data_IF_878967878595
#
_entry.id   IF_878967878595
#
_cell.length_a   1.000
_cell.length_b   1.000
_cell.length_c   1.000
_cell.angle_alpha   90.00
_cell.angle_beta   90.00
_cell.angle_gamma   90.00
#
_symmetry.space_group_name_H-M   'P 1'
#
loop_
_entity.id
_entity.type
_entity.pdbx_description
1 polymer ?
#
# COMPACT_ATOMS: atom_id res chain seq x y z
N UNK A 1 -56.19 13.53 -18.14
CA UNK A 1 -55.65 12.35 -16.89
C UNK A 1 -54.67 11.72 -17.26
N UNK A 2 -54.76 11.05 -18.40
CA UNK A 2 -53.27 10.36 -18.81
C UNK A 2 -52.41 11.18 -18.80
N UNK A 3 -52.44 12.26 -19.58
CA UNK A 3 -51.24 12.97 -20.09
C UNK A 3 -50.68 13.98 -18.97
N UNK A 4 -51.77 14.15 -18.27
CA UNK A 4 -51.36 15.43 -16.99
C UNK A 4 -50.26 14.32 -16.14
N UNK A 5 -50.73 13.07 -16.12
CA UNK A 5 -49.71 11.87 -14.85
C UNK A 5 -48.59 12.00 -15.67
N UNK A 6 -48.61 12.21 -16.67
CA UNK A 6 -46.94 11.92 -17.28
C UNK A 6 -45.77 12.73 -17.26
N UNK A 7 -46.93 14.39 -17.23
CA UNK A 7 -46.07 16.02 -17.29
C UNK A 7 -45.82 15.79 -15.72
N UNK A 8 -46.21 15.53 -14.62
CA UNK A 8 -46.06 15.27 -13.63
C UNK A 8 -44.99 14.07 -13.05
N UNK A 9 -44.96 13.23 -13.28
CA UNK A 9 -43.95 12.38 -13.59
C UNK A 9 -42.57 12.72 -13.88
N UNK A 10 -42.51 13.58 -14.85
CA UNK A 10 -41.68 14.04 -15.66
C UNK A 10 -40.90 15.38 -15.20
N UNK A 11 -42.09 16.18 -14.34
CA UNK A 11 -41.52 17.00 -13.61
C UNK A 11 -40.93 16.51 -11.94
N UNK A 12 -41.53 15.85 -11.49
CA UNK A 12 -41.00 15.06 -10.24
C UNK A 12 -40.08 14.59 -10.18
N UNK A 13 -39.46 13.92 -11.71
CA UNK A 13 -38.65 13.07 -11.89
C UNK A 13 -37.33 14.58 -12.18
N UNK A 14 -37.34 15.01 -12.82
CA UNK A 14 -36.18 16.13 -13.24
C UNK A 14 -36.45 16.67 -11.60
N UNK A 15 -37.23 17.21 -10.20
CA UNK A 15 -36.68 17.62 -9.19
C UNK A 15 -36.07 16.79 -8.59
N UNK A 16 -36.47 15.08 -8.01
CA UNK A 16 -35.68 14.22 -7.90
C UNK A 16 -34.35 14.21 -8.42
N UNK A 17 -33.87 14.52 -9.66
CA UNK A 17 -32.98 14.49 -10.72
C UNK A 17 -32.19 15.66 -9.60
N UNK A 18 -32.35 16.64 -9.84
CA UNK A 18 -31.74 17.69 -8.63
C UNK A 18 -31.34 17.57 -7.36
N UNK A 19 -32.38 17.30 -6.58
CA UNK A 19 -32.44 16.82 -5.34
C UNK A 19 -30.84 15.69 -4.96
N UNK A 20 -31.04 14.46 -5.94
CA UNK A 20 -30.14 13.43 -6.40
C UNK A 20 -28.70 13.82 -6.07
N UNK A 21 -28.59 15.18 -6.99
CA UNK A 21 -26.83 15.87 -6.88
C UNK A 21 -26.94 17.00 -6.19
N UNK A 22 -28.27 16.95 -5.36
CA UNK A 22 -27.90 18.27 -3.85
C UNK A 22 -27.73 16.86 -2.47
N UNK A 23 -28.25 15.57 -2.72
CA UNK A 23 -28.27 15.06 -1.59
C UNK A 23 -27.22 14.44 -0.31
N UNK A 24 -26.40 14.01 -1.63
CA UNK A 24 -25.10 12.95 -1.30
C UNK A 24 -23.83 13.77 -0.14
N UNK A 25 -23.88 15.03 -0.61
CA UNK A 25 -22.97 16.04 -0.13
C UNK A 25 -22.91 16.40 1.26
N UNK A 26 -24.08 15.90 2.31
CA UNK A 26 -24.36 16.77 3.95
C UNK A 26 -24.92 15.82 4.25
N UNK A 27 -25.38 14.88 4.59
CA UNK A 27 -25.92 13.45 5.20
C UNK A 27 -25.12 12.04 5.03
N UNK A 28 -23.90 12.62 4.19
CA UNK A 28 -22.95 11.05 4.22
C UNK A 28 -22.02 11.25 5.38
N UNK A 29 -21.92 12.21 6.51
CA UNK A 29 -21.55 12.65 7.43
C UNK A 29 -19.56 13.01 7.38
N UNK A 30 -19.40 13.05 5.83
CA UNK A 30 -18.35 14.25 5.55
C UNK A 30 -18.48 15.40 5.58
N UNK A 31 -18.38 16.10 6.74
CA UNK A 31 -17.94 17.59 6.81
C UNK A 31 -17.10 18.09 5.66
N UNK A 32 -17.30 19.12 4.99
CA UNK A 32 -16.31 20.01 4.61
C UNK A 32 -16.18 19.59 2.89
N UNK A 33 -16.85 20.48 2.19
CA UNK A 33 -16.47 20.88 1.15
C UNK A 33 -16.09 20.01 -0.47
N UNK A 34 -17.70 19.65 -1.13
CA UNK A 34 -16.90 19.31 -2.17
C UNK A 34 -16.81 20.59 -2.97
N UNK A 35 -15.07 20.39 -3.67
CA UNK A 35 -14.50 21.48 -3.57
C UNK A 35 -14.87 21.79 -5.34
N UNK A 36 -15.35 21.24 -5.77
CA UNK A 36 -15.75 21.20 -7.35
C UNK A 36 -17.46 21.96 -7.46
N UNK A 37 -18.14 22.13 -6.37
CA UNK A 37 -19.65 22.61 -6.39
C UNK A 37 -19.47 23.91 -5.48
N UNK A 38 -19.26 24.84 -6.17
CA UNK A 38 -19.36 26.72 -5.57
C UNK A 38 -20.78 26.89 -6.23
N UNK A 39 -21.79 27.05 -5.53
CA UNK A 39 -23.35 27.71 -5.93
C UNK A 39 -23.25 28.97 -6.36
N UNK A 40 -22.94 29.80 -7.23
CA UNK A 40 -22.42 31.14 -7.16
C UNK A 40 -23.51 32.04 -6.78
N UNK A 41 -24.92 31.58 -6.79
CA UNK A 41 -26.61 32.61 -6.70
C UNK A 41 -26.61 32.91 -5.22
N UNK A 42 -27.11 33.88 -5.57
CA UNK A 42 -27.31 34.60 -3.78
C UNK A 42 -27.86 33.74 -3.00
N UNK A 43 -29.32 33.58 -3.57
CA UNK A 43 -30.69 32.75 -2.85
C UNK A 43 -30.60 31.41 -2.85
N UNK A 44 -29.18 30.81 -3.11
CA UNK A 44 -29.44 29.12 -2.84
C UNK A 44 -28.98 28.90 -1.42
N UNK A 45 -29.33 28.02 -0.76
CA UNK A 45 -29.66 27.87 0.61
C UNK A 45 -29.80 26.22 0.37
N UNK A 46 -28.77 25.28 1.13
CA UNK A 46 -29.16 23.91 1.05
C UNK A 46 -30.25 23.66 1.81
N UNK A 47 -31.11 24.24 3.01
CA UNK A 47 -31.80 24.21 3.45
C UNK A 47 -33.40 24.60 2.70
N UNK A 48 -33.40 25.33 2.06
CA UNK A 48 -34.34 25.94 0.97
C UNK A 48 -34.79 24.27 -0.03
N UNK A 49 -33.40 23.54 -0.55
CA UNK A 49 -33.21 22.53 -1.29
C UNK A 49 -33.85 21.30 -0.89
N UNK A 50 -33.70 21.42 0.50
CA UNK A 50 -34.09 20.06 1.14
C UNK A 50 -35.62 19.86 1.42
N UNK A 51 -36.29 21.25 2.07
CA UNK A 51 -38.00 21.65 1.80
C UNK A 51 -38.31 21.53 0.43
N UNK A 52 -37.82 21.99 -0.77
CA UNK A 52 -38.01 21.83 -2.00
C UNK A 52 -38.67 20.35 -2.18
N UNK A 53 -37.20 19.39 -1.52
CA UNK A 53 -37.45 18.02 -1.98
C UNK A 53 -37.77 17.15 -1.57
N UNK A 54 -38.81 17.41 0.33
CA UNK A 54 -39.45 17.21 1.15
C UNK A 54 -40.49 17.29 0.55
N UNK A 55 -41.19 18.47 0.34
CA UNK A 55 -42.55 18.80 -0.19
C UNK A 55 -42.74 18.03 -1.63
N UNK A 56 -41.60 18.05 -2.66
CA UNK A 56 -41.71 17.31 -3.85
C UNK A 56 -42.24 15.91 -3.70
N UNK A 57 -41.29 15.27 -2.09
CA UNK A 57 -41.67 13.79 -2.10
C UNK A 57 -43.03 13.39 -1.35
N UNK A 58 -43.41 14.64 -0.67
CA UNK A 58 -44.97 14.65 0.04
C UNK A 58 -45.50 14.81 -0.77
N UNK A 59 -46.14 15.77 -1.91
CA UNK A 59 -46.88 15.35 -2.90
C UNK A 59 -46.76 14.35 -4.22
N UNK A 60 -46.10 14.17 -4.37
CA UNK A 60 -45.67 12.78 -5.29
C UNK A 60 -46.71 11.36 -4.15
N UNK A 61 -46.31 11.39 -3.26
CA UNK A 61 -47.26 10.02 -2.62
C UNK A 61 -48.53 10.75 -2.27
N UNK A 62 -48.84 11.76 -1.94
CA UNK A 62 -50.41 12.16 -2.03
C UNK A 62 -51.42 12.25 -3.33
N UNK A 63 -50.55 11.95 -4.48
CA UNK A 63 -51.39 12.07 -5.82
C UNK A 63 -51.62 10.72 -6.11
N UNK A 64 -50.60 10.21 -6.34
CA UNK A 64 -50.72 8.54 -6.97
C UNK A 64 -49.32 7.51 -6.09
N UNK A 65 -49.68 6.87 -5.30
CA UNK A 65 -49.11 6.29 -4.18
C UNK A 65 -48.43 5.06 -4.73
N UNK A 66 -49.08 4.52 -5.60
CA UNK A 66 -48.98 2.96 -6.27
C UNK A 66 -47.71 3.39 -7.10
N UNK A 67 -47.64 4.70 -7.98
CA UNK A 67 -47.09 5.20 -9.39
C UNK A 67 -45.42 5.25 -8.47
N UNK A 68 -45.39 6.12 -7.26
CA UNK A 68 -44.56 6.84 -6.79
C UNK A 68 -43.42 5.16 -6.35
N UNK A 69 -43.99 4.63 -5.77
CA UNK A 69 -43.52 3.11 -5.56
C UNK A 69 -42.74 2.59 -5.89
N UNK A 70 -43.09 2.30 -7.75
CA UNK A 70 -42.65 2.30 -8.88
C UNK A 70 -41.15 2.51 -9.14
N UNK A 71 -41.98 4.00 -9.00
CA UNK A 71 -40.54 4.82 -9.79
C UNK A 71 -39.33 4.90 -8.58
N UNK A 72 -39.57 4.63 -6.91
CA UNK A 72 -38.42 4.52 -6.50
C UNK A 72 -38.04 3.06 -6.32
N UNK A 73 -38.79 2.39 -6.59
CA UNK A 73 -37.81 1.01 -6.78
C UNK A 73 -37.07 0.55 -8.50
N UNK A 74 -37.93 1.46 -9.04
CA UNK A 74 -36.67 1.18 -10.08
C UNK A 74 -35.57 2.25 -10.04
N UNK A 75 -35.52 3.50 -9.32
CA UNK A 75 -34.23 4.20 -9.19
C UNK A 75 -33.47 3.37 -8.22
N UNK A 76 -33.52 2.75 -6.75
CA UNK A 76 -32.83 1.68 -6.25
C UNK A 76 -32.62 0.88 -7.23
N UNK A 77 -33.23 0.25 -8.01
CA UNK A 77 -32.61 -0.91 -8.91
C UNK A 77 -31.42 -0.61 -9.71
N UNK A 78 -31.95 0.73 -10.34
CA UNK A 78 -30.83 1.35 -11.31
C UNK A 78 -29.60 1.89 -10.27
N UNK A 79 -29.61 2.51 -9.08
CA UNK A 79 -28.50 3.26 -8.48
C UNK A 79 -27.76 1.98 -7.79
N UNK A 80 -28.63 0.63 -7.40
CA UNK A 80 -28.02 -0.61 -7.27
C UNK A 80 -27.13 -1.22 -8.51
N UNK A 81 -27.86 -1.44 -9.96
CA UNK A 81 -27.08 -1.49 -10.86
C UNK A 81 -25.85 -0.71 -11.23
N UNK A 82 -25.53 0.34 -10.97
CA UNK A 82 -24.36 0.96 -11.20
C UNK A 82 -23.59 1.27 -9.94
N UNK A 83 -23.99 0.58 -8.87
CA UNK A 83 -23.07 0.32 -7.77
C UNK A 83 -22.85 -0.94 -7.90
N UNK A 84 -22.79 -2.02 -8.38
CA UNK A 84 -22.68 -3.15 -8.87
C UNK A 84 -21.71 -3.18 -9.69
N UNK A 85 -22.44 -2.94 -11.03
CA UNK A 85 -21.10 -3.26 -11.94
C UNK A 85 -20.06 -2.03 -12.21
N UNK A 86 -20.24 -1.09 -11.50
CA UNK A 86 -18.49 -0.06 -11.41
C UNK A 86 -18.68 -0.07 -12.64
N UNK A 87 -18.93 0.30 -13.73
CA UNK A 87 -18.95 0.51 -15.44
C UNK A 87 -17.56 1.47 -15.36
N UNK A 88 -16.84 1.08 -15.73
CA UNK A 88 -15.54 1.98 -16.57
C UNK A 88 -15.59 2.68 -16.90
N UNK A 89 -16.80 3.61 -16.38
CA UNK A 89 -16.76 5.19 -17.95
C UNK A 89 -16.47 6.41 -17.28
N UNK A 90 -15.61 6.97 -18.14
CA UNK A 90 -14.90 7.99 -17.65
C UNK A 90 -16.12 9.13 -17.52
N UNK A 91 -17.37 9.35 -16.66
CA UNK A 91 -18.09 10.48 -16.11
C UNK A 91 -16.96 12.05 -15.85
N UNK A 92 -16.08 11.85 -16.06
CA UNK A 92 -15.79 13.04 -15.97
C UNK A 92 -15.24 12.91 -14.46
N UNK A 93 -14.07 14.17 -14.37
CA UNK A 93 -13.50 14.61 -13.18
C UNK A 93 -14.17 14.79 -11.69
N UNK A 94 -15.30 14.76 -11.41
CA UNK A 94 -15.98 14.79 -9.90
C UNK A 94 -16.10 13.75 -9.40
N UNK A 95 -16.23 12.61 -9.96
CA UNK A 95 -16.13 11.66 -8.54
C UNK A 95 -14.55 11.12 -8.09
N UNK A 96 -13.27 11.77 -9.39
CA UNK A 96 -12.04 11.81 -9.23
C UNK A 96 -11.32 12.42 -8.34
N UNK A 97 -12.05 13.93 -8.63
CA UNK A 97 -11.80 15.41 -7.43
C UNK A 97 -12.24 14.92 -6.46
N UNK A 98 -13.75 14.40 -6.39
CA UNK A 98 -13.83 13.88 -4.68
C UNK A 98 -13.08 13.19 -3.74
N UNK A 99 -12.43 12.21 -4.65
CA UNK A 99 -11.42 11.43 -4.03
C UNK A 99 -9.93 12.21 -3.84
N UNK A 100 -9.45 13.08 -4.81
CA UNK A 100 -8.44 13.66 -4.12
C UNK A 100 -8.29 15.21 -3.53
N UNK A 101 -9.45 15.40 -3.21
CA UNK A 101 -10.23 16.07 -1.53
C UNK A 101 -9.67 15.36 -0.67
N UNK A 102 -10.49 14.52 -0.68
CA UNK A 102 -10.55 13.38 0.67
C UNK A 102 -9.02 13.36 0.70
N UNK A 103 -8.58 12.51 -0.15
CA UNK A 103 -7.21 12.17 0.08
C UNK A 103 -5.75 13.02 0.95
N UNK A 104 -5.90 14.40 -0.03
CA UNK A 104 -5.72 15.53 0.50
C UNK A 104 -6.15 16.03 2.06
N UNK A 105 -7.39 15.84 2.17
CA UNK A 105 -7.35 16.48 3.88
C UNK A 105 -7.25 15.46 4.25
N UNK A 106 -7.11 14.23 4.11
CA UNK A 106 -7.11 13.34 5.39
C UNK A 106 -5.30 13.12 5.38
N UNK A 107 -4.79 13.54 4.80
CA UNK A 107 -3.10 13.50 4.37
C UNK A 107 -2.98 14.78 4.97
N UNK A 108 -3.48 15.58 5.35
CA UNK A 108 -3.41 16.92 6.08
C UNK A 108 -3.63 16.94 7.88
N UNK A 109 -4.62 16.11 7.66
CA UNK A 109 -4.88 15.75 9.08
C UNK A 109 -4.47 15.14 9.94
N UNK A 110 -3.52 14.25 9.28
CA UNK A 110 -2.71 13.47 9.36
C UNK A 110 -1.02 14.19 9.76
N UNK A 111 -0.89 15.39 9.63
CA UNK A 111 -0.14 15.87 9.80
C UNK A 111 -0.19 16.67 11.58
N UNK A 112 -1.03 16.89 11.94
CA UNK A 112 -1.59 17.66 13.00
C UNK A 112 -1.41 16.30 14.48
N UNK A 113 -1.34 15.15 13.67
CA UNK A 113 -1.34 13.57 15.06
C UNK A 113 0.17 13.70 15.37
N UNK A 114 0.06 13.79 16.34
CA UNK A 114 1.66 14.19 17.58
C UNK A 114 2.04 12.36 16.95
N UNK A 115 3.46 12.25 17.11
CA UNK A 115 4.42 11.29 17.14
C UNK A 115 4.46 10.43 18.56
N UNK A 116 3.98 8.99 18.59
CA UNK A 116 4.23 7.81 18.98
C UNK A 116 5.03 6.73 18.80
N UNK A 117 6.09 6.67 19.49
CA UNK A 117 6.86 5.45 19.38
C UNK A 117 5.72 3.85 19.57
N UNK A 118 4.60 3.77 20.26
CA UNK A 118 3.72 2.85 20.18
C UNK A 118 3.19 2.71 18.80
N UNK A 119 3.05 3.85 18.14
CA UNK A 119 2.10 3.78 16.88
C UNK A 119 3.18 3.77 15.42
N UNK A 120 4.46 3.57 16.09
CA UNK A 120 5.52 3.22 14.76
C UNK A 120 5.05 2.62 13.93
N UNK A 121 5.10 2.94 12.54
CA UNK A 121 5.12 1.45 11.27
C UNK A 121 6.03 1.69 10.33
N UNK A 122 7.07 1.03 10.01
CA UNK A 122 7.67 0.76 8.71
C UNK A 122 7.32 1.21 7.83
N UNK A 123 7.53 2.72 7.57
CA UNK A 123 6.99 3.02 5.65
C UNK A 123 8.18 2.67 4.80
N UNK A 124 8.40 1.99 3.73
CA UNK A 124 9.46 1.52 3.30
C UNK A 124 9.45 2.16 2.27
N UNK A 125 10.84 2.92 2.08
CA UNK A 125 10.93 2.98 0.58
C UNK A 125 12.45 2.04 -0.20
N UNK A 126 11.70 1.36 -1.11
CA UNK A 126 12.47 -0.11 -1.72
C UNK A 126 13.37 0.01 -2.91
N UNK A 127 14.52 0.16 -2.84
CA UNK A 127 15.41 0.82 -4.34
C UNK A 127 15.42 -0.93 -4.80
N UNK A 128 14.36 -0.59 -5.46
CA UNK A 128 14.03 -2.42 -6.54
C UNK A 128 14.71 -1.89 -7.81
N UNK A 129 14.54 -0.51 -8.12
CA UNK A 129 14.94 -0.19 -9.90
C UNK A 129 13.54 -0.63 -10.33
N UNK A 130 13.94 -1.43 -12.07
CA UNK A 130 12.58 -1.98 -11.98
C UNK A 130 11.85 -3.18 -11.45
N UNK A 131 10.44 -3.04 -10.94
CA UNK A 131 9.77 -3.60 -10.11
C UNK A 131 9.72 -5.38 -10.69
N UNK A 132 9.62 -4.80 -12.08
CA UNK A 132 9.57 -6.38 -12.93
C UNK A 132 11.04 -7.38 -12.57
N UNK A 133 12.36 -6.82 -12.60
CA UNK A 133 13.61 -7.37 -12.65
C UNK A 133 13.62 -8.12 -10.93
N UNK A 134 13.33 -7.39 -9.68
CA UNK A 134 13.44 -7.97 -8.60
C UNK A 134 12.28 -8.40 -8.12
N UNK A 135 11.61 -9.33 -8.11
CA UNK A 135 9.84 -9.35 -8.44
C UNK A 135 10.09 -9.72 -6.48
N UNK A 136 11.12 -10.91 -5.90
CA UNK A 136 11.35 -11.17 -4.92
C UNK A 136 11.41 -9.94 -3.45
N UNK A 137 12.19 -8.52 -3.90
CA UNK A 137 11.99 -7.81 -3.11
C UNK A 137 11.04 -7.21 -2.92
N UNK A 138 10.39 -7.13 -3.87
CA UNK A 138 9.15 -6.02 -3.94
C UNK A 138 7.79 -7.39 -3.24
N UNK A 139 7.84 -8.79 -3.33
CA UNK A 139 7.00 -9.72 -2.45
C UNK A 139 7.15 -9.15 -1.23
N UNK A 140 8.36 -9.82 -0.61
CA UNK A 140 9.08 -9.97 0.59
C UNK A 140 8.80 -8.22 1.37
N UNK A 141 8.34 -6.91 0.99
CA UNK A 141 8.59 -5.93 1.46
C UNK A 141 6.88 -5.60 1.33
N UNK A 142 6.49 -5.93 -0.09
CA UNK A 142 4.80 -6.18 0.13
C UNK A 142 4.38 -6.91 1.06
N UNK A 143 5.32 -8.06 1.77
CA UNK A 143 4.21 -9.04 2.73
C UNK A 143 3.89 -8.21 3.96
N UNK A 144 5.08 -7.71 4.27
CA UNK A 144 4.50 -7.00 5.75
C UNK A 144 4.46 -5.54 5.61
N UNK A 145 4.41 -4.82 4.91
CA UNK A 145 3.73 -3.38 4.45
C UNK A 145 2.18 -3.67 4.32
N UNK A 146 1.30 -4.73 3.74
CA UNK A 146 0.24 -4.53 3.05
C UNK A 146 -0.96 -4.37 3.89
N UNK A 147 -1.47 -3.19 3.02
CA UNK A 147 -3.10 -2.49 4.09
C UNK A 147 -1.95 -2.03 5.31
N UNK A 148 -1.03 -1.56 5.81
CA UNK A 148 -0.60 -1.55 7.25
C UNK A 148 0.09 -0.62 6.93
N UNK A 149 1.29 -0.34 5.90
CA UNK A 149 2.55 0.84 5.95
C UNK A 149 2.34 1.13 4.46
N UNK A 150 2.96 2.59 4.49
CA UNK A 150 3.64 3.02 3.16
C UNK A 150 4.54 2.22 2.65
N UNK A 151 4.34 1.47 0.80
CA UNK A 151 5.38 0.93 0.55
C UNK A 151 5.55 1.68 -1.13
N UNK A 152 6.86 2.60 -0.89
CA UNK A 152 7.56 3.37 -2.32
C UNK A 152 8.44 2.42 -3.03
N UNK A 153 8.37 2.01 -4.29
CA UNK A 153 9.10 1.58 -5.25
C UNK A 153 10.15 2.33 -5.82
N UNK A 154 11.34 2.81 -5.51
CA UNK A 154 12.29 3.78 -6.10
C UNK A 154 12.85 3.11 -7.21
N UNK A 155 12.79 3.93 -8.84
CA UNK A 155 13.74 3.74 -9.79
C UNK A 155 14.54 4.66 -10.36
N UNK A 156 15.74 4.34 -10.24
CA UNK A 156 17.10 5.47 -10.29
C UNK A 156 17.29 5.72 -11.87
N UNK A 157 16.60 4.65 -13.01
CA UNK A 157 17.10 4.95 -14.29
C UNK A 157 15.53 4.96 -14.86
N UNK A 158 15.53 5.97 -16.10
CA UNK A 158 14.38 6.57 -16.47
C UNK A 158 13.31 5.45 -17.92
N UNK A 159 12.55 4.75 -17.15
CA UNK A 159 11.67 4.01 -17.65
C UNK A 159 10.11 4.35 -18.03
N UNK A 160 9.57 4.38 -18.99
CA UNK A 160 7.60 4.41 -18.64
C UNK A 160 7.52 3.87 -17.33
N UNK A 161 6.89 4.56 -16.23
CA UNK A 161 5.49 4.77 -15.04
C UNK A 161 5.13 3.74 -15.72
N UNK A 162 4.50 3.61 -16.80
CA UNK A 162 2.80 3.08 -16.62
C UNK A 162 2.69 1.69 -16.66
N UNK A 163 3.43 0.91 -17.37
CA UNK A 163 3.65 -0.44 -17.30
C UNK A 163 4.29 -1.15 -16.16
N UNK A 164 4.82 -0.42 -15.15
CA UNK A 164 5.35 -0.88 -14.23
C UNK A 164 4.79 -0.92 -13.25
N UNK A 165 3.28 0.12 -13.19
CA UNK A 165 2.65 0.29 -12.18
C UNK A 165 1.44 -0.68 -12.30
N UNK A 166 1.23 -0.78 -13.32
CA UNK A 166 -0.29 -2.27 -13.91
C UNK A 166 0.39 -3.75 -13.93
N UNK A 167 2.02 -3.55 -13.49
CA UNK A 167 2.90 -4.79 -13.13
C UNK A 167 2.34 -4.78 -12.06
N UNK A 168 2.60 -3.73 -10.94
CA UNK A 168 2.41 -3.92 -9.72
C UNK A 168 0.57 -4.42 -9.22
N UNK A 169 -0.09 -3.55 -10.10
CA UNK A 169 -1.92 -3.76 -9.47
C UNK A 169 -1.99 -5.06 -10.21
N UNK A 170 -1.50 -5.95 -11.49
CA UNK A 170 -1.56 -7.03 -11.76
C UNK A 170 -1.23 -7.97 -10.32
N UNK A 171 -0.10 -8.06 -9.57
CA UNK A 171 0.80 -8.11 -8.55
C UNK A 171 0.04 -8.32 -7.45
N UNK A 172 -1.13 -6.95 -7.12
CA UNK A 172 -1.85 -6.70 -6.11
C UNK A 172 -0.65 -6.48 -5.08
N UNK A 173 0.50 -5.72 -5.66
CA UNK A 173 0.88 -4.99 -4.70
C UNK A 173 0.66 -3.82 -4.38
N UNK A 174 0.54 -3.26 -3.21
CA UNK A 174 -0.04 -1.74 -2.73
C UNK A 174 0.86 -1.08 -2.63
N UNK A 175 1.67 -0.51 -3.71
CA UNK A 175 2.71 0.22 -3.60
C UNK A 175 2.71 1.60 -4.16
N UNK A 176 3.18 2.29 -4.29
CA UNK A 176 3.85 3.97 -5.21
C UNK A 176 4.51 3.57 -5.64
N UNK A 177 5.10 3.94 -7.18
CA UNK A 177 6.07 3.81 -7.69
C UNK A 177 6.47 4.93 -8.39
N UNK A 178 8.14 5.11 -7.70
CA UNK A 178 8.72 7.06 -7.93
C UNK A 178 9.82 6.41 -8.91
N UNK A 179 10.34 7.19 -10.24
CA UNK A 179 11.10 7.10 -10.71
C UNK A 179 11.85 8.55 -11.07
N UNK A 180 13.28 8.53 -10.59
CA UNK A 180 14.19 9.61 -10.72
C UNK A 180 15.46 9.48 -11.23
N UNK A 181 15.90 10.27 -12.49
CA UNK A 181 16.85 10.24 -13.10
C UNK A 181 18.19 10.82 -12.43
N UNK A 182 19.11 9.83 -12.17
CA UNK A 182 20.51 10.56 -11.78
C UNK A 182 21.74 9.94 -12.35
N UNK A 183 22.52 10.31 -12.05
CA UNK A 183 24.05 9.54 -12.90
C UNK A 183 24.47 8.76 -11.80
N UNK A 184 24.16 8.72 -10.87
CA UNK A 184 24.91 7.29 -9.74
C UNK A 184 23.74 6.98 -8.81
N UNK A 185 23.80 5.47 -8.64
CA UNK A 185 22.93 5.23 -7.29
C UNK A 185 22.83 5.83 -6.18
N UNK A 186 24.26 6.27 -5.43
CA UNK A 186 23.92 7.00 -4.65
C UNK A 186 23.02 8.53 -5.03
N UNK A 187 23.23 9.01 -5.56
CA UNK A 187 22.75 10.61 -5.87
C UNK A 187 20.95 10.35 -6.07
N UNK A 188 20.61 9.32 -7.15
CA UNK A 188 19.41 9.01 -7.00
C UNK A 188 18.72 8.90 -5.99
N UNK A 189 19.51 7.63 -4.78
CA UNK A 189 18.93 7.06 -4.05
C UNK A 189 18.47 8.41 -2.86
N UNK A 190 20.06 9.43 -2.81
CA UNK A 190 19.70 10.32 -1.86
C UNK A 190 18.55 11.42 -2.34
N UNK A 191 17.81 12.01 -3.49
CA UNK A 191 16.98 12.61 -3.86
C UNK A 191 15.76 11.47 -3.35
N UNK A 192 15.65 10.52 -3.78
CA UNK A 192 14.58 9.87 -3.30
C UNK A 192 14.39 9.59 -1.73
N UNK A 193 15.33 9.86 -1.19
CA UNK A 193 14.65 9.78 0.30
C UNK A 193 14.79 10.98 0.80
N UNK A 194 14.88 11.96 0.32
CA UNK A 194 14.74 13.45 0.49
C UNK A 194 13.48 14.19 -0.07
N UNK A 195 13.01 13.67 -1.31
CA UNK A 195 11.85 14.29 -1.93
C UNK A 195 10.56 13.10 -1.97
N UNK A 196 10.58 12.04 -1.65
CA UNK A 196 9.77 10.74 -1.44
C UNK A 196 8.53 11.09 -0.50
N UNK A 197 7.77 11.03 -0.80
CA UNK A 197 6.26 11.08 0.44
C UNK A 197 5.63 12.69 0.44
N UNK A 198 4.65 13.02 1.48
CA UNK A 198 4.02 13.97 1.61
C UNK A 198 3.65 14.21 3.42
N UNK A 199 3.50 15.10 3.54
CA UNK A 199 3.92 15.45 5.09
C UNK A 199 4.58 14.62 6.01
N UNK A 200 3.36 13.76 6.65
CA UNK A 200 3.53 12.38 7.44
C UNK A 200 3.47 10.72 7.05
N UNK A 201 3.15 11.14 5.38
CA UNK A 201 3.39 9.63 4.36
C UNK A 201 4.53 9.96 3.72
N UNK A 202 5.50 9.75 4.75
CA UNK A 202 6.88 9.53 4.00
C UNK A 202 8.09 8.83 4.76
N UNK A 203 8.73 7.90 3.83
CA UNK A 203 9.36 6.61 3.89
C UNK A 203 10.29 6.95 5.86
N UNK A 204 10.39 6.33 6.21
CA UNK A 204 11.15 6.03 7.30
C UNK A 204 12.51 5.34 7.27
N UNK A 205 11.83 4.13 6.19
CA UNK A 205 13.03 2.50 5.94
C UNK A 205 13.24 2.47 4.86
N UNK A 206 14.40 2.29 4.48
CA UNK A 206 15.38 1.86 3.23
C UNK A 206 15.40 0.67 3.14
N UNK A 207 15.02 -0.08 2.19
CA UNK A 207 15.01 -1.43 1.93
C UNK A 207 15.76 -1.29 0.44
N UNK A 208 17.16 -2.34 0.25
CA UNK A 208 17.84 -2.37 -0.63
C UNK A 208 18.08 -4.09 -0.60
N UNK A 209 18.16 -4.33 -1.90
CA UNK A 209 19.21 -6.04 -2.38
C UNK A 209 20.39 -6.19 -1.90
N UNK A 210 20.61 -6.99 -1.30
CA UNK A 210 22.11 -7.26 -1.17
C UNK A 210 22.42 -7.49 -2.65
N UNK A 211 23.75 -7.14 -2.54
CA UNK A 211 24.72 -6.53 -3.83
C UNK A 211 25.46 -8.09 -3.91
N UNK A 212 25.40 -9.33 -4.61
CA UNK A 212 26.23 -10.60 -4.78
C UNK A 212 27.43 -10.66 -5.48
N UNK A 213 27.40 -9.58 -6.84
CA UNK A 213 28.71 -9.51 -7.73
C UNK A 213 29.57 -8.45 -7.05
N UNK A 214 29.57 -7.89 -5.70
CA UNK A 214 30.62 -7.35 -5.15
C UNK A 214 31.88 -7.28 -5.53
N UNK A 215 32.64 -8.46 -5.34
CA UNK A 215 34.03 -8.35 -6.09
C UNK A 215 34.47 -8.61 -7.28
N UNK A 216 33.22 -9.38 -8.15
CA UNK A 216 33.25 -8.79 -9.37
C UNK A 216 33.09 -7.06 -10.24
N UNK A 217 32.07 -6.89 -9.50
CA UNK A 217 31.86 -5.37 -9.91
C UNK A 217 32.49 -4.19 -10.06
N UNK A 218 32.53 -3.24 -10.85
CA UNK A 218 33.52 -2.08 -10.81
C UNK A 218 33.57 -1.11 -9.57
N UNK A 219 34.32 -0.76 -9.02
CA UNK A 219 34.70 -0.60 -7.35
C UNK A 219 33.87 0.78 -7.30
N UNK A 220 33.66 1.39 -8.38
CA UNK A 220 32.88 2.96 -7.99
C UNK A 220 31.31 2.83 -7.52
N UNK A 221 30.55 1.16 -8.13
CA UNK A 221 29.23 0.95 -7.94
C UNK A 221 29.48 0.09 -6.12
N UNK A 222 30.15 -0.41 -5.80
CA UNK A 222 30.88 -0.81 -4.63
C UNK A 222 29.76 0.29 -3.64
N UNK A 223 31.33 1.40 -4.22
CA UNK A 223 31.32 2.58 -3.36
C UNK A 223 29.86 3.54 -2.87
N UNK A 224 29.10 3.25 -4.45
CA UNK A 224 28.00 3.77 -3.84
C UNK A 224 26.84 3.20 -3.37
N UNK A 225 27.10 1.84 -3.47
CA UNK A 225 26.21 0.99 -2.50
C UNK A 225 26.28 1.12 -1.34
N UNK A 226 27.95 1.10 -0.73
CA UNK A 226 28.09 1.65 0.86
C UNK A 226 27.99 2.74 1.16
N UNK A 227 28.02 3.92 0.37
CA UNK A 227 27.72 5.68 0.57
C UNK A 227 26.53 5.53 0.92
N UNK A 228 25.51 4.83 -0.03
CA UNK A 228 24.17 4.99 0.01
C UNK A 228 23.56 4.31 1.43
N UNK A 229 23.99 3.55 1.92
CA UNK A 229 23.89 2.74 3.31
C UNK A 229 23.83 4.11 4.49
N UNK A 230 25.07 4.35 4.10
CA UNK A 230 26.16 5.48 5.05
C UNK A 230 24.98 6.84 5.10
N UNK A 231 24.57 7.10 3.98
CA UNK A 231 23.57 8.47 3.95
C UNK A 231 22.17 8.29 4.05
N UNK A 232 21.82 6.98 3.96
CA UNK A 232 20.37 6.48 4.79
C UNK A 232 20.10 6.56 6.57
N UNK A 233 21.73 6.46 6.68
CA UNK A 233 21.94 6.47 8.66
C UNK A 233 22.04 7.85 8.88
N UNK A 234 23.15 8.31 8.05
CA UNK A 234 23.04 10.15 8.50
C UNK A 234 21.64 10.63 8.02
N UNK A 235 20.77 10.11 7.29
CA UNK A 235 19.20 10.75 7.49
C UNK A 235 18.31 10.46 8.52
N UNK A 236 19.00 9.42 9.31
CA UNK A 236 17.61 8.96 10.17
C UNK A 236 16.94 7.86 9.71
N UNK A 237 17.22 7.23 8.66
CA UNK A 237 16.10 6.05 8.16
C UNK A 237 16.80 4.53 8.70
N UNK A 238 15.79 3.87 9.18
CA UNK A 238 16.27 2.81 9.40
C UNK A 238 16.71 1.73 7.81
N UNK A 239 17.40 0.80 7.66
CA UNK A 239 17.98 0.12 6.90
C UNK A 239 17.52 -1.68 7.28
N UNK A 240 16.58 -1.61 5.87
CA UNK A 240 17.26 -3.17 5.41
C UNK A 240 17.73 -4.16 4.57
N UNK A 241 18.25 -4.99 4.40
CA UNK A 241 19.06 -5.65 2.78
C UNK A 241 18.60 -7.36 3.24
N UNK A 242 17.90 -7.23 1.59
CA UNK A 242 17.76 -8.59 1.43
C UNK A 242 18.52 -9.48 0.48
N UNK A 243 18.78 -10.30 1.59
CA UNK A 243 19.74 -11.32 0.42
C UNK A 243 19.00 -13.03 0.69
N UNK A 244 18.87 -12.92 -0.57
CA UNK A 244 18.92 -14.15 -1.20
C UNK A 244 19.50 -15.50 -2.12
N UNK A 245 19.51 -17.03 -1.80
CA UNK A 245 20.68 -17.47 -2.21
C UNK A 245 20.88 -17.32 -3.78
N UNK A 246 19.76 -17.28 -4.19
CA UNK A 246 19.78 -17.34 -5.71
C UNK A 246 20.04 -15.94 -6.24
N UNK A 247 20.33 -15.25 -5.52
CA UNK A 247 20.00 -13.42 -6.14
C UNK A 247 18.58 -13.02 -6.36
N UNK A 248 19.03 -11.41 -6.35
CA UNK A 248 17.27 -11.17 -6.21
C UNK A 248 17.11 -10.52 -7.71
N UNK A 249 18.19 -10.96 -8.86
CA UNK A 249 17.55 -10.24 -10.17
C UNK A 249 17.49 -11.61 -11.20
N UNK A 250 16.51 -10.92 -11.85
CA UNK A 250 15.58 -12.02 -12.54
C UNK A 250 15.53 -12.26 -13.70
N UNK A 251 16.87 -11.02 -14.58
CA UNK A 251 17.31 -10.20 -16.17
C UNK A 251 16.81 -11.70 -16.77
N UNK A 252 17.82 -12.68 -16.90
CA UNK A 252 17.72 -14.11 -17.64
C UNK A 252 16.84 -14.83 -17.93
N UNK A 253 15.75 -14.88 -17.14
CA UNK A 253 14.77 -15.42 -17.46
C UNK A 253 13.27 -14.50 -17.62
N UNK A 254 13.76 -13.57 -17.77
CA UNK A 254 12.67 -11.99 -18.79
C UNK A 254 13.19 -12.12 -20.05
N UNK A 255 14.22 -12.42 -20.30
CA UNK A 255 14.36 -12.63 -21.70
C UNK A 255 14.07 -13.87 -22.42
N UNK A 256 14.20 -15.32 -21.53
CA UNK A 256 13.62 -16.04 -22.33
C UNK A 256 12.18 -16.10 -22.42
N UNK A 257 11.44 -15.32 -21.58
CA UNK A 257 9.80 -15.63 -21.55
C UNK A 257 9.58 -14.13 -22.19
N UNK A 258 10.39 -13.15 -22.93
CA UNK A 258 10.36 -12.23 -24.16
C UNK A 258 9.44 -12.53 -25.38
N UNK A 259 10.00 -13.68 -26.10
CA UNK A 259 9.25 -14.08 -27.51
C UNK A 259 7.97 -13.95 -27.68
N UNK A 260 7.10 -14.49 -26.41
CA UNK A 260 5.91 -15.07 -25.96
C UNK A 260 4.78 -13.17 -25.80
N UNK A 261 5.46 -12.17 -25.33
CA UNK A 261 4.83 -10.79 -25.19
C UNK A 261 4.49 -10.24 -25.76
N UNK A 262 5.28 -10.12 -27.17
CA UNK A 262 5.34 -9.52 -28.10
C UNK A 262 4.30 -9.69 -29.56
N UNK A 263 3.75 -11.07 -29.62
CA UNK A 263 3.24 -11.50 -29.99
C UNK A 263 1.63 -11.79 -30.10
N UNK A 264 0.64 -10.88 -29.99
CA UNK A 264 -0.82 -10.59 -30.30
C UNK A 264 -1.60 -10.10 -29.18
N UNK A 265 -2.14 -8.99 -29.77
CA UNK A 265 -2.86 -8.18 -29.27
C UNK A 265 -4.45 -8.50 -28.54
N UNK A 266 -5.03 -10.06 -28.88
CA UNK A 266 -6.23 -10.03 -29.39
C UNK A 266 -6.13 -11.61 -29.31
N UNK A 267 -6.18 -11.69 -27.64
CA UNK A 267 -7.28 -13.17 -27.53
C UNK A 267 -7.89 -13.26 -25.76
N UNK A 268 -8.94 -13.41 -25.75
CA UNK A 268 -9.79 -13.50 -24.34
C UNK A 268 -9.18 -13.93 -23.26
N UNK A 269 -9.65 -13.51 -22.57
CA UNK A 269 -10.27 -14.00 -20.84
C UNK A 269 -10.41 -15.17 -20.32
N UNK A 270 -9.30 -16.19 -20.37
CA UNK A 270 -9.06 -16.72 -19.55
C UNK A 270 -7.69 -17.72 -19.66
N UNK A 271 -6.70 -17.36 -18.91
CA UNK A 271 -5.60 -18.02 -18.77
C UNK A 271 -4.49 -17.36 -18.06
N UNK A 272 -3.68 -18.38 -17.42
CA UNK A 272 -2.90 -17.56 -16.26
C UNK A 272 -1.38 -17.09 -16.82
N UNK A 273 -1.65 -15.39 -17.07
CA UNK A 273 0.00 -14.50 -16.88
C UNK A 273 0.65 -14.94 -16.10
N UNK A 274 1.36 -16.16 -16.42
CA UNK A 274 2.71 -16.68 -15.26
C UNK A 274 3.50 -15.62 -15.04
N UNK A 275 3.34 -14.55 -14.18
CA UNK A 275 4.60 -13.59 -13.76
C UNK A 275 5.36 -14.81 -12.88
N UNK A 276 6.85 -14.11 -12.53
CA UNK A 276 7.22 -15.26 -11.96
C UNK A 276 7.13 -15.17 -10.66
N UNK A 277 6.11 -16.13 -9.87
CA UNK A 277 6.10 -16.03 -8.23
C UNK A 277 7.30 -16.60 -7.72
N UNK A 278 7.75 -15.21 -6.90
CA UNK A 278 8.85 -15.75 -6.24
C UNK A 278 8.36 -16.40 -4.55
N UNK A 279 9.46 -16.84 -3.69
CA UNK A 279 8.76 -17.53 -2.60
C UNK A 279 7.90 -16.69 -1.99
N UNK A 280 8.23 -15.32 -1.82
CA UNK A 280 6.56 -14.78 -0.98
C UNK A 280 5.57 -15.01 -1.43
N UNK A 281 5.11 -15.13 -2.77
CA UNK A 281 3.75 -15.27 -2.85
C UNK A 281 3.58 -16.51 -2.71
N UNK A 282 4.23 -17.68 -2.45
CA UNK A 282 3.74 -19.39 -1.83
C UNK A 282 3.22 -19.32 -0.52
N UNK A 283 2.01 -19.99 -0.25
CA UNK A 283 2.06 -20.26 0.85
C UNK A 283 3.09 -21.27 1.91
N UNK A 284 4.35 -20.86 2.64
CA UNK A 284 4.88 -21.26 3.60
C UNK A 284 4.86 -22.80 4.31
N UNK A 285 3.65 -22.64 4.53
CA UNK A 285 3.48 -23.64 5.62
C UNK A 285 3.98 -23.42 6.71
N UNK A 286 4.57 -25.01 7.55
CA UNK A 286 5.20 -25.09 8.85
C UNK A 286 6.74 -24.80 8.73
N UNK A 287 6.61 -23.72 8.28
CA UNK A 287 8.46 -23.14 8.45
C UNK A 287 8.84 -22.23 9.95
N UNK A 288 10.31 -22.11 10.27
CA UNK A 288 10.40 -21.43 11.14
C UNK A 288 10.86 -20.34 10.58
N UNK A 289 11.07 -18.79 11.27
CA UNK A 289 11.10 -17.56 11.12
C UNK A 289 12.27 -17.54 12.69
N UNK A 290 13.38 -17.08 11.84
CA UNK A 290 14.44 -17.51 13.25
C UNK A 290 15.30 -15.71 12.96
N UNK A 291 15.18 -15.41 14.22
CA UNK A 291 15.74 -13.96 14.66
C UNK A 291 16.59 -13.82 15.38
N UNK A 292 17.45 -13.04 14.98
CA UNK A 292 19.08 -12.83 15.85
C UNK A 292 19.05 -11.68 15.59
N UNK A 293 18.72 -11.55 17.31
CA UNK A 293 18.22 -10.47 17.83
C UNK A 293 20.22 -10.06 18.83
N UNK A 294 21.04 -9.41 18.40
CA UNK A 294 22.03 -9.24 18.62
C UNK A 294 22.36 -7.73 19.12
N UNK A 295 21.84 -6.80 19.08
CA UNK A 295 21.78 -5.50 19.15
C UNK A 295 20.36 -5.05 19.27
N UNK A 296 19.95 -3.62 20.33
CA UNK A 296 19.00 -3.44 20.22
C UNK A 296 18.74 -2.18 19.30
N UNK A 297 18.23 -2.66 17.99
CA UNK A 297 17.44 -1.96 16.73
C UNK A 297 16.30 -1.20 17.19
N UNK A 298 15.96 -0.22 18.14
CA UNK A 298 14.72 0.21 18.56
C UNK A 298 13.79 -0.76 18.22
N UNK A 299 13.86 -1.98 17.86
CA UNK A 299 12.67 -2.80 17.38
C UNK A 299 11.67 -3.41 16.42
N UNK A 300 12.65 -2.44 15.29
CA UNK A 300 12.44 -3.22 13.95
C UNK A 300 12.77 -4.55 13.28
N UNK A 301 13.66 -4.91 14.12
CA UNK A 301 13.96 -6.43 13.67
C UNK A 301 12.63 -7.40 14.04
N UNK A 302 12.61 -7.20 15.72
CA UNK A 302 11.00 -7.97 16.20
C UNK A 302 10.04 -7.71 15.36
N UNK A 303 9.88 -6.37 14.69
CA UNK A 303 8.14 -5.84 14.40
C UNK A 303 8.29 -6.54 13.21
N UNK A 304 9.17 -7.09 12.57
CA UNK A 304 8.93 -7.34 10.79
C UNK A 304 8.49 -8.61 10.44
N UNK A 305 9.26 -9.38 11.36
CA UNK A 305 8.45 -10.96 11.68
C UNK A 305 7.55 -10.97 12.15
N UNK A 306 7.00 -10.70 13.11
CA UNK A 306 5.74 -10.30 13.71
C UNK A 306 4.72 -9.66 12.67
N UNK A 307 4.97 -8.34 11.63
CA UNK A 307 4.20 -8.47 10.61
C UNK A 307 3.74 -9.29 9.81
N UNK A 308 5.18 -10.43 9.51
CA UNK A 308 4.84 -11.32 8.73
C UNK A 308 3.90 -12.18 9.14
N UNK A 309 4.24 -13.08 10.13
CA UNK A 309 3.30 -13.58 10.73
C UNK A 309 1.89 -13.61 10.57
N UNK A 310 1.19 -12.11 10.71
CA UNK A 310 0.00 -11.79 10.22
C UNK A 310 -0.61 -12.63 9.28
N UNK A 311 0.00 -12.70 8.63
CA UNK A 311 -0.10 -12.59 6.97
C UNK A 311 -0.63 -14.28 6.85
N UNK A 312 -1.77 -14.33 5.95
CA UNK A 312 -2.27 -15.94 5.16
C UNK A 312 -0.88 -16.92 5.09
N UNK A 313 0.08 -16.17 4.08
CA UNK A 313 1.14 -16.83 3.90
C UNK A 313 1.82 -17.44 4.93
N UNK A 314 2.26 -17.15 5.86
CA UNK A 314 3.29 -16.80 7.13
C UNK A 314 2.62 -17.31 8.61
N UNK A 315 1.43 -16.53 8.46
CA UNK A 315 0.57 -17.92 9.72
C UNK A 315 0.70 -18.55 10.37
N UNK A 316 1.43 -19.82 9.56
CA UNK A 316 1.39 -21.13 10.31
C UNK A 316 3.01 -21.05 10.49
N UNK A 317 3.57 -20.04 10.42
CA UNK A 317 5.03 -19.89 10.40
C UNK A 317 5.52 -19.78 11.90
N UNK A 318 6.85 -20.79 12.65
CA UNK A 318 7.26 -20.59 14.02
C UNK A 318 8.19 -19.48 13.98
N UNK A 319 8.22 -18.82 15.08
CA UNK A 319 9.27 -17.65 15.59
C UNK A 319 10.02 -18.03 16.59
N UNK A 320 10.96 -18.10 16.19
CA UNK A 320 12.71 -18.46 17.00
C UNK A 320 13.20 -16.99 17.60
N UNK A 321 13.52 -16.70 18.74
CA UNK A 321 14.39 -15.61 19.07
C UNK A 321 15.90 -16.46 19.15
N UNK A 322 16.93 -15.65 18.63
CA UNK A 322 18.01 -16.44 19.09
C UNK A 322 18.67 -14.73 19.95
N UNK A 323 18.98 -15.03 21.10
CA UNK A 323 19.79 -13.32 21.88
C UNK A 323 21.15 -13.93 22.45
N UNK A 324 21.82 -12.93 21.90
CA UNK A 324 23.45 -12.77 22.53
C UNK A 324 23.44 -12.67 24.09
N UNK A 325 24.32 -13.66 24.86
CA UNK A 325 24.12 -14.08 26.32
C UNK A 325 25.47 -14.33 26.67
N UNK A 326 25.84 -14.02 28.47
CA UNK A 326 26.71 -15.07 28.79
C UNK A 326 26.22 -16.03 29.66
N UNK A 327 26.84 -17.18 29.79
CA UNK A 327 26.25 -18.01 30.70
C UNK A 327 25.90 -18.19 32.06
N UNK A 328 26.48 -16.14 32.33
CA UNK A 328 26.19 -16.09 33.67
C UNK A 328 24.88 -15.52 33.88
N UNK A 329 24.20 -14.80 32.81
CA UNK A 329 23.03 -13.86 32.39
C UNK A 329 22.28 -14.42 31.96
N UNK A 330 22.20 -16.14 31.35
CA UNK A 330 21.21 -16.60 30.95
C UNK A 330 19.93 -16.34 31.75
N UNK A 331 19.34 -16.55 32.96
CA UNK A 331 18.44 -16.21 33.91
C UNK A 331 17.99 -14.73 33.72
N UNK A 332 18.53 -13.88 33.43
CA UNK A 332 18.27 -12.61 33.19
C UNK A 332 17.76 -11.94 32.04
N UNK A 333 18.48 -12.64 31.09
CA UNK A 333 18.47 -12.65 29.28
C UNK A 333 16.78 -13.13 29.67
N UNK A 334 16.67 -14.08 29.88
CA UNK A 334 15.13 -15.04 29.48
C UNK A 334 14.29 -13.95 30.53
N UNK A 335 14.81 -13.57 31.79
CA UNK A 335 13.57 -12.39 32.10
C UNK A 335 13.55 -10.63 31.42
N UNK A 336 14.35 -10.49 30.80
CA UNK A 336 14.25 -9.13 29.60
C UNK A 336 13.31 -9.67 28.70
N UNK A 337 13.42 -11.15 28.25
CA UNK A 337 12.59 -11.89 27.10
C UNK A 337 11.00 -11.94 27.56
N UNK A 338 10.39 -11.60 28.72
CA UNK A 338 9.51 -11.70 29.05
C UNK A 338 8.93 -10.59 28.84
N UNK A 339 9.85 -9.31 28.79
CA UNK A 339 9.38 -7.67 28.06
C UNK A 339 8.91 -7.76 26.54
N UNK A 340 9.76 -9.20 25.71
CA UNK A 340 9.05 -9.73 24.36
C UNK A 340 7.63 -10.07 24.43
N UNK A 341 6.97 -10.64 25.56
CA UNK A 341 5.91 -10.69 25.69
C UNK A 341 4.95 -9.32 25.59
N UNK A 342 5.36 -8.29 25.73
CA UNK A 342 4.47 -6.90 25.86
C UNK A 342 4.28 -6.52 24.78
N UNK A 343 5.39 -7.23 23.29
CA UNK A 343 5.08 -7.34 22.19
C UNK A 343 3.68 -8.37 21.28
N UNK A 344 3.51 -8.78 22.22
CA UNK A 344 2.26 -9.57 21.97
C UNK A 344 2.53 -10.70 20.52
N UNK A 345 3.91 -11.21 20.53
CA UNK A 345 4.49 -11.90 20.19
C UNK A 345 4.64 -13.73 20.57
N UNK A 346 3.70 -14.16 19.45
CA UNK A 346 3.39 -15.46 19.60
C UNK A 346 4.98 -16.06 19.35
N UNK A 347 6.31 -16.22 20.51
CA UNK A 347 7.79 -16.80 20.13
C UNK A 347 7.22 -18.34 20.87
N UNK A 348 7.70 -18.85 19.77
CA UNK A 348 7.58 -20.69 20.35
C UNK A 348 8.78 -21.14 21.46
N UNK A 349 10.13 -20.17 20.88
CA UNK A 349 11.74 -20.71 21.33
C UNK A 349 12.56 -19.80 21.61
N UNK A 350 13.05 -19.39 22.71
CA UNK A 350 13.91 -18.34 22.57
C UNK A 350 15.38 -18.77 23.36
N UNK A 351 16.14 -19.13 22.30
CA UNK A 351 17.67 -19.74 22.52
C UNK A 351 18.36 -18.39 22.90
N UNK A 352 19.36 -18.88 23.48
CA UNK A 352 20.52 -17.98 23.75
C UNK A 352 22.08 -18.49 23.79
N UNK A 353 22.85 -17.65 22.88
CA UNK A 353 23.93 -18.06 21.96
C UNK A 353 25.25 -17.34 23.03
N UNK A 354 25.53 -18.53 23.18
CA UNK A 354 26.84 -18.14 24.23
C UNK A 354 28.48 -18.83 24.04
N UNK A 355 28.47 -19.09 22.39
CA UNK A 355 29.66 -19.05 21.67
C UNK A 355 30.50 -17.94 21.10
N UNK A 356 29.62 -17.06 21.04
CA UNK A 356 30.00 -15.85 20.06
C UNK A 356 32.17 -15.56 20.72
N UNK A 357 32.03 -15.36 21.82
CA UNK A 357 33.52 -14.98 21.88
C UNK A 357 34.61 -16.06 21.85
N UNK A 358 34.14 -17.11 21.07
CA UNK A 358 35.05 -18.44 20.89
C UNK A 358 35.65 -17.94 19.49
N UNK A 359 37.12 -18.33 19.22
CA UNK A 359 37.84 -17.97 18.20
C UNK A 359 37.30 -18.93 17.27
N UNK A 360 36.62 -18.35 15.88
CA UNK A 360 36.23 -18.83 14.77
C UNK A 360 36.36 -20.24 14.38
N UNK A 361 36.07 -21.31 13.87
CA UNK A 361 36.52 -22.33 13.67
C UNK A 361 36.82 -22.52 11.86
N UNK A 362 38.13 -22.97 11.86
CA UNK A 362 39.29 -23.51 11.23
C UNK A 362 38.27 -23.96 9.95
N UNK A 363 38.27 -23.05 8.47
CA UNK A 363 37.08 -23.73 7.06
C UNK A 363 37.50 -24.94 7.37
N UNK A 364 36.52 -26.13 7.18
CA UNK A 364 37.27 -27.31 6.77
C UNK A 364 36.45 -27.46 5.35
#
# INVERSE_FOLDING_TARGET
HHRDLCRHIVISAGFLGVCSKNFPGRWCGCSEDNVSWRPQYRYFSPWTSLFSAFLSFVLMFLFTWWAALITFAIVLCLLGYVTYKKPHVNWGTSYQAGFYNMALSFSMSLTAVEDHVKNFRPQCLVLTGPPNVRPALVDFVGTFTKNISLMICGNIIMHSTDMLVDWLNQRKVRSFFTSFTADSLKEGAHHLMQASGLGKLKPNTVVLGYKMDWQECKPQSLQDYVNTISDAFDSSYGIAILRMMDGLDVMDDLHSAAPFLSAHPDVSDDGSNEQLRSVFQTKQGRKSIDIYWISDDGGLTLLVPYLLTRRNRWKKSKLRVFILGSRETIEDDRKESMLLKRFRLEIEDIVVITDVDKPPLAKK
#
